data_IF_090403193016
#
_entry.id   IF_090403193016
#
_cell.length_a   1.000
_cell.length_b   1.000
_cell.length_c   1.000
_cell.angle_alpha   90.00
_cell.angle_beta   90.00
_cell.angle_gamma   90.00
#
_symmetry.space_group_name_H-M   'P 1'
#
loop_
_entity.id
_entity.type
_entity.pdbx_description
1 polymer ?
#
# COMPACT_ATOMS: atom_id res chain seq x y z
N UNK A 1 27.66 25.46 49.96
CA UNK A 1 26.78 25.29 49.29
C UNK A 1 26.31 25.84 47.52
N UNK A 2 26.81 25.36 46.75
CA UNK A 2 26.96 25.75 45.62
C UNK A 2 25.95 25.80 44.37
N UNK A 3 25.11 26.39 44.18
CA UNK A 3 23.82 26.59 43.18
C UNK A 3 24.32 26.38 41.54
N UNK A 4 24.45 25.04 41.30
CA UNK A 4 24.29 25.40 39.70
C UNK A 4 23.14 25.34 39.04
N UNK A 5 22.81 26.53 38.32
CA UNK A 5 21.76 26.82 37.38
C UNK A 5 22.33 26.10 36.02
N UNK A 6 21.59 25.21 36.00
CA UNK A 6 21.47 24.43 34.53
C UNK A 6 20.65 25.32 33.27
N UNK A 7 20.88 26.06 32.72
CA UNK A 7 20.73 26.30 31.50
C UNK A 7 20.10 25.85 30.64
N UNK A 8 18.89 25.06 30.36
CA UNK A 8 18.50 24.26 29.40
C UNK A 8 17.93 25.36 28.48
N UNK A 9 18.92 24.97 27.38
CA UNK A 9 18.76 25.66 25.79
C UNK A 9 17.45 24.61 25.29
N UNK A 10 16.09 25.35 25.36
CA UNK A 10 15.06 24.41 24.52
C UNK A 10 15.11 24.71 22.85
N UNK A 11 15.86 24.37 22.02
CA UNK A 11 15.57 24.16 21.15
C UNK A 11 14.61 23.61 20.15
N UNK A 12 13.65 24.80 19.45
CA UNK A 12 12.71 24.52 18.96
C UNK A 12 12.91 23.33 17.93
N UNK A 13 12.76 22.31 17.77
CA UNK A 13 12.65 21.42 16.87
C UNK A 13 11.31 21.38 15.99
N UNK A 14 12.11 22.38 15.32
CA UNK A 14 10.52 22.34 13.91
C UNK A 14 10.76 21.37 13.09
N UNK A 15 9.38 20.55 13.68
CA UNK A 15 8.78 19.07 13.04
C UNK A 15 8.10 19.99 11.85
N UNK A 16 9.23 20.01 10.66
CA UNK A 16 8.93 19.65 9.20
C UNK A 16 8.15 18.63 8.91
N UNK A 17 6.56 18.82 9.26
CA UNK A 17 5.78 17.94 8.50
C UNK A 17 5.62 18.45 7.34
N UNK A 18 6.47 16.98 6.42
CA UNK A 18 6.38 16.92 5.25
C UNK A 18 5.34 16.60 4.32
N UNK A 19 4.59 17.78 4.82
CA UNK A 19 3.38 18.31 3.62
C UNK A 19 3.90 18.11 2.39
N UNK A 20 2.98 17.54 1.80
CA UNK A 20 3.05 17.47 0.35
C UNK A 20 2.83 18.48 -0.57
N UNK A 21 3.87 19.03 -1.17
CA UNK A 21 3.96 20.39 -2.19
C UNK A 21 2.51 20.18 -2.90
N UNK A 22 1.77 21.37 -2.83
CA UNK A 22 0.76 21.28 -3.90
C UNK A 22 1.98 21.70 -5.78
N UNK A 23 1.15 21.32 -6.20
CA UNK A 23 1.73 20.59 -7.93
C UNK A 23 2.77 21.92 -8.15
N UNK A 24 1.96 23.57 -8.09
CA UNK A 24 2.78 24.58 -8.80
C UNK A 24 4.15 24.79 -7.36
N UNK A 25 4.02 24.12 -6.31
CA UNK A 25 5.41 24.19 -5.74
C UNK A 25 6.44 22.65 -5.37
N UNK A 26 6.24 22.26 -6.67
CA UNK A 26 6.81 21.34 -7.02
C UNK A 26 8.38 21.20 -7.64
N UNK A 27 9.49 20.71 -6.82
CA UNK A 27 10.59 21.11 -7.36
C UNK A 27 11.46 20.20 -8.37
N UNK A 28 11.90 20.71 -9.22
CA UNK A 28 12.35 19.91 -10.29
C UNK A 28 13.51 18.83 -9.72
N UNK A 29 13.42 17.28 -10.05
CA UNK A 29 14.27 16.96 -9.77
C UNK A 29 14.18 16.00 -8.54
N UNK A 30 13.02 16.50 -7.75
CA UNK A 30 12.64 15.83 -6.63
C UNK A 30 11.78 14.74 -6.62
N UNK A 31 12.08 14.21 -5.97
CA UNK A 31 10.67 12.67 -5.92
C UNK A 31 9.64 12.75 -4.99
N UNK A 32 8.67 12.49 -5.05
CA UNK A 32 7.34 12.54 -4.12
C UNK A 32 6.80 11.12 -4.01
N UNK A 33 6.27 10.85 -2.29
CA UNK A 33 5.83 9.84 -2.35
C UNK A 33 4.22 10.03 -2.35
N UNK A 34 3.43 9.35 -2.65
CA UNK A 34 1.26 9.02 -2.70
C UNK A 34 1.38 7.99 -2.85
N UNK A 35 0.55 7.34 -1.24
CA UNK A 35 -0.07 5.99 -1.57
C UNK A 35 1.16 4.69 -2.25
N UNK A 36 2.05 5.30 -1.90
CA UNK A 36 3.02 3.63 -2.71
C UNK A 36 3.60 4.18 -4.14
N UNK A 37 2.88 5.12 -4.51
CA UNK A 37 3.36 5.84 -5.89
C UNK A 37 4.43 6.88 -5.76
N UNK A 38 5.61 7.01 -6.92
CA UNK A 38 6.82 7.70 -6.89
C UNK A 38 6.02 8.46 -7.91
N UNK A 39 6.20 9.96 -7.75
CA UNK A 39 5.60 11.22 -8.34
C UNK A 39 7.56 11.99 -9.12
N UNK A 40 8.22 12.46 -10.34
CA UNK A 40 8.61 13.12 -10.00
C UNK A 40 8.23 14.48 -10.86
N UNK A 41 8.69 15.57 -10.99
CA UNK A 41 7.98 16.76 -11.43
C UNK A 41 8.94 17.19 -11.99
N UNK A 42 8.31 17.61 -13.55
CA UNK A 42 8.20 18.00 -14.86
C UNK A 42 8.14 18.74 -15.24
N UNK A 43 8.40 19.52 -16.42
CA UNK A 43 7.31 20.89 -16.72
C UNK A 43 8.39 21.90 -17.49
N UNK A 44 7.55 23.13 -17.90
CA UNK A 44 8.39 24.05 -18.17
C UNK A 44 8.16 25.45 -17.26
N UNK A 45 8.87 26.76 -17.38
CA UNK A 45 8.55 27.45 -16.38
C UNK A 45 7.21 27.81 -16.01
N UNK A 46 6.00 28.25 -16.92
CA UNK A 46 4.93 28.45 -16.15
C UNK A 46 3.55 26.78 -16.24
N UNK A 47 4.25 25.79 -16.40
CA UNK A 47 3.83 24.28 -16.46
C UNK A 47 4.46 23.32 -15.87
N UNK A 48 4.13 23.25 -14.73
CA UNK A 48 4.01 22.03 -13.71
C UNK A 48 3.43 20.46 -14.30
N UNK A 49 4.53 19.58 -14.04
CA UNK A 49 3.72 18.24 -13.98
C UNK A 49 4.00 17.28 -13.22
N UNK A 50 3.05 16.74 -12.01
CA UNK A 50 4.02 15.07 -11.60
C UNK A 50 3.58 14.21 -12.45
N UNK A 51 4.67 13.37 -13.44
CA UNK A 51 4.64 12.51 -13.63
C UNK A 51 4.57 11.31 -12.45
N UNK A 52 3.77 10.28 -12.68
CA UNK A 52 4.12 8.99 -11.54
C UNK A 52 5.36 8.46 -12.72
N UNK A 53 6.32 7.74 -12.07
CA UNK A 53 7.56 7.31 -12.31
C UNK A 53 8.13 5.81 -11.75
N UNK A 54 7.29 5.17 -10.94
CA UNK A 54 7.40 4.23 -10.01
C UNK A 54 7.02 3.83 -8.88
N UNK A 55 7.17 3.04 -8.19
CA UNK A 55 6.67 2.87 -7.09
C UNK A 55 7.38 2.73 -5.75
N UNK A 56 6.92 2.05 -4.36
CA UNK A 56 7.75 2.12 -3.47
C UNK A 56 6.90 1.05 -2.05
N UNK A 57 7.76 0.29 -1.82
CA UNK A 57 7.39 -0.73 -0.70
C UNK A 57 6.18 -0.13 0.76
N UNK A 58 7.30 1.17 0.69
CA UNK A 58 6.45 2.28 2.08
C UNK A 58 6.16 3.20 1.40
N UNK A 59 5.26 3.63 1.96
CA UNK A 59 4.72 5.43 1.86
C UNK A 59 5.82 6.02 2.31
N UNK A 60 6.94 6.29 2.21
CA UNK A 60 8.35 6.80 2.66
C UNK A 60 8.77 7.51 1.20
N UNK A 61 9.26 8.80 1.45
CA UNK A 61 10.47 9.13 0.57
C UNK A 61 11.53 8.49 0.25
N UNK A 62 11.74 7.96 1.57
CA UNK A 62 13.00 7.21 1.78
C UNK A 62 12.71 5.43 1.59
N UNK A 63 11.52 5.24 0.95
CA UNK A 63 11.42 3.56 0.90
C UNK A 63 12.29 3.35 -0.42
N UNK A 64 12.48 1.82 -0.18
CA UNK A 64 12.90 1.16 -1.54
C UNK A 64 12.29 1.71 -2.85
N UNK A 65 12.63 2.34 -3.76
CA UNK A 65 12.22 2.24 -5.32
C UNK A 65 11.66 1.35 -5.87
N UNK A 66 11.05 1.14 -6.49
CA UNK A 66 10.68 -0.19 -7.02
C UNK A 66 10.45 0.53 -9.05
N UNK A 67 11.34 -0.04 -9.82
CA UNK A 67 10.81 0.19 -11.44
C UNK A 67 9.50 -0.55 -11.91
N UNK A 68 8.90 0.51 -12.61
CA UNK A 68 8.15 -0.05 -13.56
C UNK A 68 8.23 -1.87 -14.16
N UNK A 69 7.38 -2.63 -13.85
CA UNK A 69 7.51 -4.21 -14.43
C UNK A 69 8.30 -4.47 -12.98
N UNK A 70 8.97 -4.07 -11.60
CA UNK A 70 9.54 -4.83 -10.58
C UNK A 70 8.49 -5.48 -9.93
N UNK A 71 8.67 -6.63 -9.25
CA UNK A 71 7.48 -7.24 -8.20
C UNK A 71 8.37 -7.29 -7.54
N UNK A 72 7.69 -7.63 -5.83
CA UNK A 72 8.30 -7.50 -5.01
C UNK A 72 7.36 -8.08 -3.71
N UNK A 73 8.15 -9.00 -2.46
CA UNK A 73 7.00 -9.79 -1.82
C UNK A 73 7.09 -9.35 -0.86
N UNK A 74 6.14 -8.65 -0.41
CA UNK A 74 6.14 -7.62 0.87
C UNK A 74 5.01 -9.12 1.66
N UNK A 75 4.20 -8.14 3.25
CA UNK A 75 3.93 -9.14 3.75
C UNK A 75 2.78 -9.42 3.66
N UNK A 76 2.40 -10.85 3.71
CA UNK A 76 1.41 -11.41 3.55
C UNK A 76 0.42 -11.66 1.77
N UNK A 77 1.44 -10.29 0.83
CA UNK A 77 1.04 -10.56 -0.68
C UNK A 77 2.08 -10.10 -1.47
N UNK A 78 2.27 -10.86 -3.22
CA UNK A 78 3.18 -10.16 -3.72
C UNK A 78 2.70 -9.05 -4.68
N UNK A 79 3.54 -8.08 -4.69
CA UNK A 79 2.94 -6.88 -5.21
C UNK A 79 3.69 -6.83 -6.68
N UNK A 80 3.47 -6.12 -7.53
CA UNK A 80 3.71 -5.01 -9.30
C UNK A 80 3.62 -3.89 -8.81
N UNK A 81 4.77 -2.89 -9.58
CA UNK A 81 4.54 -2.14 -9.84
C UNK A 81 4.13 -2.06 -11.49
N UNK A 82 2.80 -1.45 -11.73
CA UNK A 82 2.85 -1.26 -12.97
C UNK A 82 2.24 -0.39 -13.59
N UNK A 83 2.52 -0.21 -14.78
CA UNK A 83 1.72 0.91 -15.85
C UNK A 83 0.54 0.96 -16.42
N UNK A 84 -0.43 1.41 -16.30
CA UNK A 84 -1.32 1.14 -17.10
C UNK A 84 -1.59 2.34 -18.06
N UNK A 85 -1.59 2.54 -19.24
CA UNK A 85 -1.72 3.68 -19.74
C UNK A 85 -0.23 4.79 -19.04
N UNK A 86 -1.35 6.29 -18.85
CA UNK A 86 -0.15 6.86 -17.84
C UNK A 86 -0.44 6.65 -16.94
N UNK A 87 -0.96 5.89 -15.95
CA UNK A 87 -1.33 5.67 -14.31
C UNK A 87 0.14 4.40 -14.41
N UNK A 88 0.80 4.74 -12.47
CA UNK A 88 1.49 3.74 -12.36
C UNK A 88 0.89 3.15 -11.25
N UNK A 89 0.72 2.56 -11.05
CA UNK A 89 -0.04 1.39 -9.96
C UNK A 89 0.94 0.30 -9.26
N UNK A 90 1.03 0.60 -7.82
CA UNK A 90 1.45 -0.16 -6.86
C UNK A 90 0.32 -1.40 -6.25
N UNK A 91 0.47 -2.68 -6.74
CA UNK A 91 -0.90 -3.44 -6.76
C UNK A 91 -0.45 -4.71 -6.13
N UNK A 92 -1.25 -5.64 -5.41
CA UNK A 92 -1.27 -7.01 -5.27
C UNK A 92 -1.44 -7.35 -6.44
N UNK A 93 -0.73 -8.64 -6.52
CA UNK A 93 -1.21 -9.83 -8.06
C UNK A 93 -1.40 -11.05 -7.12
N UNK A 94 -0.54 -11.76 -5.88
CA UNK A 94 -1.06 -12.57 -5.40
C UNK A 94 -0.94 -12.52 -3.67
N UNK A 95 -1.47 -13.33 -3.09
CA UNK A 95 -1.53 -13.87 -1.62
C UNK A 95 0.17 -14.31 -1.72
N UNK A 96 0.25 -14.44 -0.53
CA UNK A 96 1.78 -14.96 0.07
C UNK A 96 2.15 -15.56 1.14
N UNK A 97 2.12 -16.43 1.23
CA UNK A 97 1.90 -17.20 2.98
C UNK A 97 3.08 -18.41 2.92
N UNK A 98 4.06 -17.94 3.94
CA UNK A 98 5.19 -18.75 3.98
C UNK A 98 5.72 -19.19 2.95
N UNK A 99 5.69 -18.10 1.86
CA UNK A 99 6.54 -18.43 0.83
C UNK A 99 5.82 -19.26 -0.21
N UNK A 100 4.79 -19.81 -0.05
CA UNK A 100 3.73 -19.84 -1.08
C UNK A 100 2.90 -18.98 -1.59
N UNK A 101 2.71 -18.95 -3.00
CA UNK A 101 2.10 -17.35 -3.78
C UNK A 101 0.84 -17.96 -3.64
N UNK A 102 -0.23 -17.72 -3.74
CA UNK A 102 -1.83 -18.03 -3.72
C UNK A 102 -2.14 -17.14 -5.16
N UNK A 103 -2.78 -18.07 -6.07
CA UNK A 103 -3.73 -16.86 -6.39
C UNK A 103 -5.22 -17.05 -6.11
N UNK A 104 -6.12 -15.88 -6.82
CA UNK A 104 -7.47 -15.67 -6.33
C UNK A 104 -8.12 -16.92 -6.39
N UNK A 105 -9.10 -16.90 -5.31
CA UNK A 105 -9.75 -18.27 -5.30
C UNK A 105 -9.06 -19.52 -4.59
N UNK A 106 -7.67 -19.52 -4.28
CA UNK A 106 -6.90 -20.46 -3.81
C UNK A 106 -7.11 -20.44 -2.07
N UNK A 107 -7.42 -21.87 -1.83
CA UNK A 107 -7.23 -21.84 -0.41
C UNK A 107 -5.88 -22.84 0.05
N UNK A 108 -5.66 -22.38 1.63
CA UNK A 108 -4.51 -23.29 1.85
C UNK A 108 -4.65 -23.53 3.49
N UNK A 109 -4.81 -24.89 3.93
CA UNK A 109 -4.96 -24.75 5.42
C UNK A 109 -3.59 -25.63 6.15
N UNK A 110 -3.24 -24.85 6.86
CA UNK A 110 -1.85 -25.07 7.75
C UNK A 110 -2.71 -24.96 9.65
N UNK A 111 -2.79 -26.42 9.92
CA UNK A 111 -3.21 -27.30 11.51
C UNK A 111 -4.51 -26.68 11.28
N UNK A 112 -4.82 -25.64 11.94
CA UNK A 112 -6.43 -25.13 12.73
C UNK A 112 -6.73 -23.74 12.33
N UNK A 113 -5.97 -23.75 11.02
CA UNK A 113 -6.33 -22.53 10.37
C UNK A 113 -5.84 -22.63 9.04
N UNK A 114 -7.34 -21.60 8.41
CA UNK A 114 -7.76 -21.76 7.09
C UNK A 114 -7.39 -20.59 5.95
N UNK A 115 -7.14 -20.42 4.73
CA UNK A 115 -6.37 -18.85 4.65
C UNK A 115 -6.84 -19.32 3.09
N UNK A 116 -7.66 -18.50 2.62
CA UNK A 116 -8.16 -17.59 1.51
C UNK A 116 -7.49 -16.62 0.91
N UNK A 117 -7.00 -16.74 -0.57
CA UNK A 117 -6.53 -15.37 -1.33
C UNK A 117 -8.14 -15.11 -1.84
N UNK A 118 -8.56 -14.16 -2.05
CA UNK A 118 -9.34 -13.42 -2.14
C UNK A 118 -9.14 -12.20 -3.24
N UNK A 119 -9.49 -11.78 -4.13
CA UNK A 119 -9.45 -10.59 -4.99
C UNK A 119 -10.82 -9.65 -4.92
N UNK A 120 -11.20 -8.67 -4.18
CA UNK A 120 -12.68 -7.74 -4.49
C UNK A 120 -12.52 -7.47 -5.87
N UNK A 121 -13.41 -7.58 -6.82
CA UNK A 121 -14.04 -7.25 -7.74
C UNK A 121 -13.69 -5.43 -8.82
N UNK A 122 -13.88 -4.80 -7.57
CA UNK A 122 -13.29 -2.91 -7.52
C UNK A 122 -12.19 -2.88 -6.37
N UNK A 123 -11.69 -3.65 -5.62
CA UNK A 123 -10.92 -3.66 -4.86
C UNK A 123 -9.57 -4.47 -4.42
N UNK A 124 -8.23 -3.76 -3.87
CA UNK A 124 -7.51 -4.51 -3.75
C UNK A 124 -7.61 -6.38 -3.18
N UNK A 125 -6.18 -7.01 -3.37
CA UNK A 125 -6.52 -8.37 -3.02
C UNK A 125 -6.49 -8.48 -1.46
N UNK A 126 -6.96 -9.41 -0.84
CA UNK A 126 -7.38 -9.56 0.52
C UNK A 126 -6.35 -11.13 1.48
N UNK A 127 -6.01 -11.60 2.66
CA UNK A 127 -5.72 -12.96 2.86
C UNK A 127 -6.86 -13.03 4.29
N UNK A 128 -7.92 -13.62 3.74
CA UNK A 128 -9.07 -13.75 5.04
C UNK A 128 -8.02 -15.48 5.47
N UNK A 129 -8.61 -15.48 7.06
CA UNK A 129 -7.70 -16.53 7.92
C UNK A 129 -8.66 -16.96 8.89
N UNK A 130 -8.92 -18.33 8.80
CA UNK A 130 -10.33 -18.49 9.49
C UNK A 130 -9.54 -19.88 10.48
N UNK A 131 -9.56 -19.09 11.68
CA UNK A 131 -9.22 -19.76 12.87
C UNK A 131 -10.17 -20.80 13.59
N UNK A 132 -10.07 -22.05 13.30
CA UNK A 132 -10.98 -23.20 13.87
C UNK A 132 -10.40 -22.95 15.50
N UNK A 133 -10.98 -23.10 16.74
CA UNK A 133 -10.84 -23.37 17.93
C UNK A 133 -10.74 -24.54 19.05
N UNK A 134 -11.46 -25.58 18.19
CA UNK A 134 -11.29 -26.55 18.36
C UNK A 134 -11.88 -27.76 17.19
N UNK A 135 -11.65 -29.37 17.53
CA UNK A 135 -11.64 -30.20 16.09
C UNK A 135 -12.86 -30.55 15.49
N UNK A 136 -13.67 -30.76 16.66
CA UNK A 136 -15.22 -30.72 16.21
C UNK A 136 -15.63 -30.17 14.82
N UNK A 137 -15.00 -29.09 14.36
CA UNK A 137 -15.03 -28.44 13.09
C UNK A 137 -15.48 -29.07 12.00
N UNK A 138 -15.87 -30.13 11.39
CA UNK A 138 -15.45 -30.14 9.60
C UNK A 138 -16.32 -29.70 8.87
N UNK A 139 -15.78 -28.56 8.27
CA UNK A 139 -17.04 -27.86 7.18
C UNK A 139 -16.76 -28.47 5.94
N UNK A 140 -17.67 -28.66 5.38
CA UNK A 140 -18.15 -29.28 4.14
C UNK A 140 -18.31 -30.72 4.01
N UNK A 141 -17.90 -31.49 5.17
CA UNK A 141 -18.57 -32.99 5.39
C UNK A 141 -19.80 -33.40 5.71
N UNK A 142 -20.93 -32.31 5.43
CA UNK A 142 -22.59 -32.70 5.42
C UNK A 142 -23.41 -31.63 4.76
N UNK A 143 -23.85 -32.20 3.81
CA UNK A 143 -24.51 -31.21 3.04
C UNK A 143 -26.08 -30.78 3.67
N UNK A 144 -26.23 -29.80 4.88
CA UNK A 144 -27.04 -28.76 4.67
C UNK A 144 -26.30 -27.13 4.88
N UNK A 145 -27.31 -26.30 4.24
CA UNK A 145 -26.86 -25.11 3.88
C UNK A 145 -26.46 -24.25 5.28
N UNK A 146 -27.44 -24.89 6.00
CA UNK A 146 -26.69 -23.77 7.37
C UNK A 146 -25.34 -24.27 8.23
N UNK A 147 -25.04 -25.15 7.58
CA UNK A 147 -23.41 -25.76 8.64
C UNK A 147 -21.93 -24.91 7.72
N UNK A 148 -22.28 -23.69 7.39
CA UNK A 148 -21.44 -23.16 6.50
C UNK A 148 -20.52 -22.10 7.74
N UNK A 149 -21.13 -22.27 9.17
CA UNK A 149 -20.36 -21.46 10.26
C UNK A 149 -20.28 -22.32 11.31
N UNK A 150 -19.17 -22.99 11.63
CA UNK A 150 -18.77 -23.77 12.93
C UNK A 150 -19.05 -22.69 14.16
N UNK A 151 -19.58 -22.64 15.22
CA UNK A 151 -19.38 -21.84 16.72
C UNK A 151 -17.56 -22.41 16.77
N UNK A 152 -17.18 -21.05 17.48
CA UNK A 152 -15.62 -21.71 17.87
C UNK A 152 -14.67 -21.50 16.58
N UNK A 153 -15.18 -20.64 15.46
CA UNK A 153 -14.86 -20.04 14.13
C UNK A 153 -14.65 -18.59 14.33
N UNK A 154 -13.27 -17.91 14.21
CA UNK A 154 -13.00 -16.69 14.41
C UNK A 154 -12.74 -16.35 12.73
N UNK A 155 -12.65 -15.24 11.63
CA UNK A 155 -12.23 -14.90 10.83
C UNK A 155 -11.68 -13.54 10.99
N UNK A 156 -10.71 -13.58 10.64
CA UNK A 156 -9.80 -11.77 10.13
C UNK A 156 -9.15 -11.76 8.94
N UNK A 157 -9.25 -10.56 8.64
CA UNK A 157 -9.05 -10.10 7.16
C UNK A 157 -7.50 -9.41 7.26
N UNK A 158 -6.67 -9.22 6.51
CA UNK A 158 -5.59 -8.89 6.17
C UNK A 158 -5.47 -8.30 4.79
N UNK A 159 -5.23 -6.86 4.46
CA UNK A 159 -5.50 -6.10 3.43
C UNK A 159 -4.09 -5.58 2.91
N UNK A 160 -4.17 -5.95 1.50
CA UNK A 160 -2.74 -5.43 0.90
C UNK A 160 -2.79 -4.32 0.79
N UNK A 161 -1.55 -3.94 0.49
CA UNK A 161 -1.35 -2.30 0.25
C UNK A 161 -1.95 -1.95 -0.76
N UNK A 162 -2.56 -0.65 -1.53
CA UNK A 162 -2.56 -0.56 -2.74
C UNK A 162 -2.13 0.92 -2.88
N UNK A 163 -1.71 1.69 -4.02
CA UNK A 163 -1.22 2.95 -4.89
C UNK A 163 -1.59 3.25 -6.20
N UNK A 164 -2.13 4.05 -6.78
CA UNK A 164 -2.68 4.61 -8.04
C UNK A 164 -2.04 5.89 -8.21
N UNK A 165 -1.22 6.08 -9.25
CA UNK A 165 -0.82 7.77 -9.31
C UNK A 165 -1.19 7.55 -10.87
N UNK A 166 -1.82 9.17 -11.61
CA UNK A 166 -2.09 9.69 -13.02
C UNK A 166 -1.13 10.94 -12.88
N UNK A 167 -0.90 11.18 -13.70
CA UNK A 167 -0.29 12.93 -14.05
C UNK A 167 -0.88 13.74 -13.86
N UNK A 168 -0.64 14.77 -13.32
CA UNK A 168 -1.17 15.96 -13.16
C UNK A 168 -0.24 17.25 -13.66
N UNK A 169 -0.94 17.97 -14.21
CA UNK A 169 -0.11 19.11 -15.04
C UNK A 169 -1.31 20.57 -14.55
N UNK A 170 -0.15 21.44 -14.13
CA UNK A 170 -1.07 23.07 -13.45
C UNK A 170 -0.59 24.03 -14.23
N UNK A 171 -1.23 24.76 -14.90
CA UNK A 171 -0.46 25.49 -15.11
C UNK A 171 -0.84 26.85 -13.97
N UNK A 172 0.59 27.05 -13.72
CA UNK A 172 0.97 28.60 -12.08
C UNK A 172 -0.10 29.47 -12.66
N UNK A 173 0.08 30.42 -13.67
CA UNK A 173 -0.34 31.75 -14.27
C UNK A 173 -1.97 31.43 -13.89
N UNK A 174 -2.56 30.53 -14.54
CA UNK A 174 -4.11 30.08 -14.64
C UNK A 174 -4.49 29.62 -13.22
N UNK A 175 -3.67 29.19 -12.69
CA UNK A 175 -4.08 28.21 -11.13
C UNK A 175 -4.56 27.12 -12.14
N UNK A 176 -4.62 26.74 -12.43
CA UNK A 176 -5.44 25.57 -13.49
C UNK A 176 -4.92 24.02 -14.08
N UNK A 177 -5.34 23.28 -13.45
CA UNK A 177 -4.99 21.69 -13.83
C UNK A 177 -5.29 21.69 -15.31
N UNK A 178 -4.26 20.86 -16.17
CA UNK A 178 -4.54 20.83 -17.12
C UNK A 178 -4.29 19.20 -17.66
N UNK A 179 -5.31 18.97 -18.49
CA UNK A 179 -5.33 17.63 -18.52
C UNK A 179 -4.59 17.22 -20.04
#
# INVERSE_FOLDING_TARGET
MLLFLILSVVLPFALQSDTFPTVDKCQFGKHYVINHVVFNCSGAALIRTYKPVGCTIVNDRKGQRLNIGQVHNGFGFVYLCHREGSAVEYKPIRCLLNEVEMESGMRLRRNNVEYECMKDPEGPMKLKQVFTFHNFCHPGQNGTLSQKKCEGQSSHFIHSAYGIGKPVSVDILRDTVIN
#
